data_IF_044896179039
#
_entry.id   IF_044896179039
#
_cell.length_a   1.000
_cell.length_b   1.000
_cell.length_c   1.000
_cell.angle_alpha   90.00
_cell.angle_beta   90.00
_cell.angle_gamma   90.00
#
_symmetry.space_group_name_H-M   'P 1'
#
loop_
_entity.id
_entity.type
_entity.pdbx_description
1 polymer ?
#
# COMPACT_ATOMS: atom_id res chain seq x y z
N UNK A 1 -57.12 23.72 -43.72
CA UNK A 1 -56.95 23.83 -42.54
C UNK A 1 -56.35 22.21 -42.43
N UNK A 2 -54.97 22.85 -41.34
CA UNK A 2 -54.43 21.35 -40.97
C UNK A 2 -54.68 20.51 -40.34
N UNK A 3 -54.72 19.20 -40.83
CA UNK A 3 -54.53 18.06 -39.97
C UNK A 3 -53.11 17.33 -39.91
N UNK A 4 -52.75 17.00 -38.59
CA UNK A 4 -52.01 16.31 -38.19
C UNK A 4 -51.41 14.95 -39.02
N UNK A 5 -50.96 14.57 -39.94
CA UNK A 5 -50.66 13.62 -40.22
C UNK A 5 -48.91 12.88 -39.37
N UNK A 6 -49.33 11.57 -38.94
CA UNK A 6 -48.38 10.74 -38.09
C UNK A 6 -48.38 8.91 -39.23
N UNK A 7 -47.15 8.57 -38.35
CA UNK A 7 -46.19 7.39 -39.04
C UNK A 7 -45.90 7.00 -40.10
N UNK A 8 -44.82 6.86 -40.17
CA UNK A 8 -43.96 5.35 -41.37
C UNK A 8 -42.92 5.99 -41.54
N UNK A 9 -41.70 5.16 -40.88
CA UNK A 9 -41.25 3.63 -40.53
C UNK A 9 -40.06 3.60 -40.30
N UNK A 10 -40.01 2.63 -39.61
CA UNK A 10 -38.79 2.25 -38.74
C UNK A 10 -37.39 1.82 -39.90
N UNK A 11 -36.59 2.19 -40.00
CA UNK A 11 -35.14 1.57 -40.05
C UNK A 11 -34.11 1.47 -39.43
N UNK A 12 -33.35 0.49 -38.54
CA UNK A 12 -32.59 -0.21 -37.61
C UNK A 12 -31.12 0.86 -38.39
N UNK A 13 -31.25 1.23 -36.78
CA UNK A 13 -29.57 2.11 -36.80
C UNK A 13 -28.55 1.28 -35.55
N UNK A 14 -28.14 0.21 -35.68
CA UNK A 14 -27.20 -0.21 -35.29
C UNK A 14 -26.53 0.19 -33.49
N UNK A 15 -26.84 -0.76 -32.74
CA UNK A 15 -26.02 -0.60 -31.41
C UNK A 15 -24.77 -0.41 -31.65
N UNK A 16 -23.87 0.03 -31.09
CA UNK A 16 -22.14 0.68 -30.83
C UNK A 16 -22.51 1.52 -29.85
N UNK A 17 -22.61 1.02 -28.45
CA UNK A 17 -21.19 0.47 -27.83
C UNK A 17 -19.71 0.79 -28.53
N UNK A 18 -19.71 2.03 -27.81
CA UNK A 18 -18.49 2.99 -27.90
C UNK A 18 -18.09 2.68 -26.58
N UNK A 19 -17.42 1.54 -25.81
CA UNK A 19 -16.86 1.90 -24.55
C UNK A 19 -15.69 2.70 -24.90
N UNK A 20 -15.21 3.40 -24.84
CA UNK A 20 -14.58 4.63 -24.55
C UNK A 20 -13.72 3.81 -22.65
N UNK A 21 -12.77 3.03 -22.96
CA UNK A 21 -11.65 2.76 -22.53
C UNK A 21 -11.64 3.47 -21.25
N UNK A 22 -11.54 2.78 -20.12
CA UNK A 22 -11.27 2.09 -18.96
C UNK A 22 -10.34 1.96 -18.86
N UNK A 23 -9.16 2.77 -19.26
CA UNK A 23 -7.52 2.35 -19.26
C UNK A 23 -6.42 3.46 -19.32
N UNK A 24 -7.17 4.38 -17.79
CA UNK A 24 -6.36 5.19 -17.52
C UNK A 24 -6.06 5.02 -15.75
N UNK A 25 -6.18 3.33 -15.77
CA UNK A 25 -5.64 3.22 -14.34
C UNK A 25 -3.81 2.66 -14.78
N UNK A 26 -3.22 3.73 -15.02
CA UNK A 26 -1.52 3.57 -15.15
C UNK A 26 -1.15 3.95 -13.73
N UNK A 27 -1.54 2.85 -12.50
CA UNK A 27 -0.38 2.72 -11.33
C UNK A 27 0.24 3.72 -11.04
N UNK A 28 -0.19 4.85 -10.47
CA UNK A 28 0.61 6.30 -9.84
C UNK A 28 0.47 5.88 -8.36
N UNK A 29 0.33 4.50 -8.33
CA UNK A 29 -0.21 4.62 -6.59
C UNK A 29 1.36 4.74 -5.69
N UNK A 30 2.47 4.21 -6.10
CA UNK A 30 3.57 4.23 -5.56
C UNK A 30 4.09 5.81 -4.73
N UNK A 31 3.24 6.83 -4.88
CA UNK A 31 3.45 8.42 -4.81
C UNK A 31 3.35 9.05 -3.29
N UNK A 32 2.53 7.74 -2.91
CA UNK A 32 2.00 8.62 -1.65
C UNK A 32 2.64 8.02 -0.64
N UNK A 33 3.40 6.88 -0.35
CA UNK A 33 3.97 6.45 0.70
C UNK A 33 5.70 7.24 0.57
N UNK A 34 5.84 8.06 -0.29
CA UNK A 34 6.93 8.08 -0.49
C UNK A 34 8.16 7.26 -1.39
N UNK A 35 9.58 7.57 -1.34
CA UNK A 35 10.06 6.20 -2.00
C UNK A 35 10.66 5.11 -0.99
N UNK A 36 10.06 3.90 -1.15
CA UNK A 36 9.93 3.20 -0.31
C UNK A 36 11.48 2.50 -0.38
N UNK A 37 11.89 2.65 0.43
CA UNK A 37 13.31 1.89 0.67
C UNK A 37 12.94 0.29 1.18
N UNK A 38 13.98 -0.17 0.52
CA UNK A 38 13.76 -2.30 0.67
C UNK A 38 13.55 -2.44 2.03
N UNK A 39 13.33 -3.28 2.64
CA UNK A 39 12.47 -4.19 3.95
C UNK A 39 13.74 -4.90 4.53
N UNK A 40 14.62 -4.89 3.09
CA UNK A 40 15.81 -5.98 3.01
C UNK A 40 17.33 -5.10 3.56
N UNK A 41 16.97 -4.32 3.05
CA UNK A 41 18.36 -3.12 3.76
C UNK A 41 18.64 -3.13 4.54
N UNK A 42 20.22 -3.94 5.17
CA UNK A 42 20.89 -4.19 6.21
C UNK A 42 21.17 -2.74 6.99
N UNK A 43 21.47 -1.51 5.53
CA UNK A 43 21.87 -0.64 6.78
C UNK A 43 20.81 0.42 7.58
N UNK A 44 19.27 0.05 6.91
CA UNK A 44 18.59 0.12 7.86
C UNK A 44 17.38 -0.48 8.72
N UNK A 45 17.15 -1.87 8.68
CA UNK A 45 17.22 -2.56 9.44
C UNK A 45 17.88 -4.11 9.61
N UNK A 46 18.25 -4.16 11.02
CA UNK A 46 19.46 -5.05 11.09
C UNK A 46 19.15 -6.51 10.94
N UNK A 47 17.44 -6.54 10.48
CA UNK A 47 16.37 -7.78 9.90
C UNK A 47 15.32 -6.99 9.69
N UNK A 48 14.72 -8.31 8.46
CA UNK A 48 13.37 -7.72 7.90
C UNK A 48 12.56 -7.18 8.66
N UNK A 49 11.48 -6.31 8.89
CA UNK A 49 10.32 -6.56 9.69
C UNK A 49 9.28 -7.50 9.86
N UNK A 50 8.97 -7.29 11.05
CA UNK A 50 7.75 -8.12 10.52
C UNK A 50 6.61 -7.47 11.41
N UNK A 51 5.45 -8.63 11.30
CA UNK A 51 3.93 -8.17 12.14
C UNK A 51 4.39 -8.75 13.54
N UNK A 52 3.92 -8.88 14.98
CA UNK A 52 4.21 -9.76 15.52
C UNK A 52 2.26 -9.41 16.08
N UNK A 53 1.96 -10.18 16.19
CA UNK A 53 0.48 -10.33 17.28
C UNK A 53 1.04 -10.73 18.80
N UNK A 54 0.85 -9.89 19.70
CA UNK A 54 1.05 -10.02 21.29
C UNK A 54 -0.47 -9.34 21.74
N UNK A 55 -0.98 -10.37 22.62
CA UNK A 55 -2.24 -10.25 23.51
C UNK A 55 -3.49 -9.70 22.47
N UNK A 56 -3.70 -8.55 22.33
CA UNK A 56 -5.00 -8.59 21.28
C UNK A 56 -4.85 -7.12 20.61
N UNK A 57 -3.24 -7.23 20.37
CA UNK A 57 -2.25 -6.27 19.28
C UNK A 57 -1.70 -6.66 18.04
N UNK A 58 -1.84 -5.94 16.97
CA UNK A 58 -0.95 -5.78 16.16
C UNK A 58 0.37 -4.84 15.87
N UNK A 59 1.47 -5.46 15.61
CA UNK A 59 2.69 -4.48 15.94
C UNK A 59 3.28 -4.62 14.64
N UNK A 60 4.09 -3.06 13.94
CA UNK A 60 4.94 -3.24 12.91
C UNK A 60 6.27 -3.48 14.08
N UNK A 61 7.08 -4.53 13.74
CA UNK A 61 8.17 -4.50 14.43
C UNK A 61 9.51 -4.50 13.53
N UNK A 62 10.63 -3.99 14.26
CA UNK A 62 11.80 -3.83 12.95
C UNK A 62 13.05 -3.35 14.18
N UNK A 63 14.32 -3.86 13.70
CA UNK A 63 15.30 -3.50 14.72
C UNK A 63 16.45 -2.75 13.46
N UNK A 64 16.46 -1.18 14.23
CA UNK A 64 17.58 -0.38 13.33
C UNK A 64 18.71 -1.06 13.47
N UNK A 65 19.43 -1.07 11.74
CA UNK A 65 20.37 -1.47 11.68
C UNK A 65 21.43 -0.69 12.24
N UNK A 66 22.88 -0.49 10.63
CA UNK A 66 23.70 0.90 11.01
C UNK A 66 23.66 2.12 10.67
N UNK A 67 22.19 2.22 10.10
CA UNK A 67 21.86 3.89 9.71
C UNK A 67 21.84 4.74 11.11
N UNK A 68 22.80 6.05 10.89
CA UNK A 68 22.69 6.40 12.01
C UNK A 68 21.53 7.57 12.39
N UNK A 69 20.23 7.98 11.91
CA UNK A 69 19.36 8.69 12.00
C UNK A 69 18.00 7.78 12.34
N UNK A 70 17.26 8.37 13.22
CA UNK A 70 15.73 7.62 13.34
C UNK A 70 15.13 7.65 12.19
N UNK A 71 14.18 6.76 12.09
CA UNK A 71 13.38 6.58 10.90
C UNK A 71 12.08 5.88 11.37
N UNK A 72 11.13 6.30 10.91
CA UNK A 72 9.59 5.64 11.62
C UNK A 72 8.77 5.35 10.23
N UNK A 73 8.15 3.77 9.97
CA UNK A 73 7.82 3.53 8.91
C UNK A 73 6.54 4.41 9.18
N UNK A 74 5.82 4.23 7.91
CA UNK A 74 4.19 4.69 7.92
C UNK A 74 3.39 3.18 6.91
N UNK A 75 2.39 3.11 7.60
CA UNK A 75 1.44 2.49 7.01
C UNK A 75 0.02 2.56 6.23
N UNK A 76 -0.89 2.61 5.30
CA UNK A 76 -2.03 2.55 5.00
C UNK A 76 -2.36 1.21 4.33
N UNK A 77 -3.77 1.27 3.82
CA UNK A 77 -4.43 0.07 3.51
C UNK A 77 -4.83 0.34 1.77
N UNK A 78 -4.13 0.12 1.20
CA UNK A 78 -3.86 -0.25 -0.22
C UNK A 78 -4.82 -1.85 -0.83
N UNK A 79 -5.38 -1.84 -1.96
CA UNK A 79 -6.39 -2.73 -2.40
C UNK A 79 -6.69 -3.86 -1.52
N UNK A 80 -6.93 -3.48 -0.13
CA UNK A 80 -7.74 -4.20 1.07
C UNK A 80 -6.64 -5.24 1.61
N UNK A 81 -5.43 -4.50 1.44
CA UNK A 81 -4.06 -5.13 1.75
C UNK A 81 -3.24 -4.01 2.96
N UNK A 82 -2.88 -4.32 3.76
CA UNK A 82 -2.35 -3.50 4.74
C UNK A 82 -0.75 -3.38 4.21
N UNK A 83 -0.29 -2.03 4.13
CA UNK A 83 1.04 -2.01 3.45
C UNK A 83 1.79 -0.71 4.00
N UNK A 84 2.89 -0.90 4.55
CA UNK A 84 3.89 -0.46 5.08
C UNK A 84 5.04 0.04 3.99
N UNK A 85 5.61 1.27 4.61
CA UNK A 85 6.59 2.19 3.91
C UNK A 85 7.82 2.94 4.44
N UNK A 86 8.82 3.08 4.40
CA UNK A 86 9.31 4.43 4.66
C UNK A 86 9.71 5.34 4.04
N UNK A 87 9.64 6.35 4.11
CA UNK A 87 9.22 7.68 3.43
C UNK A 87 10.48 8.41 3.74
N UNK A 88 10.52 8.73 4.79
CA UNK A 88 11.75 9.57 5.24
C UNK A 88 12.40 9.32 6.71
N UNK A 89 13.86 9.44 7.12
CA UNK A 89 14.39 9.85 8.64
C UNK A 89 14.60 10.74 8.86
N UNK A 90 14.49 10.86 10.37
CA UNK A 90 14.70 12.25 10.80
C UNK A 90 15.74 12.24 11.94
N UNK A 91 16.39 13.58 11.67
CA UNK A 91 17.52 13.38 12.69
C UNK A 91 17.74 13.63 13.93
N UNK A 92 17.33 12.61 14.64
CA UNK A 92 17.79 12.88 16.16
C UNK A 92 18.32 12.16 17.33
N UNK A 93 19.25 11.45 17.25
CA UNK A 93 19.90 10.83 18.22
C UNK A 93 20.58 9.54 17.79
N UNK A 94 21.71 9.12 18.49
CA UNK A 94 22.23 7.34 18.05
C UNK A 94 21.03 6.48 18.44
N UNK A 95 20.57 5.97 17.70
CA UNK A 95 19.19 4.76 18.14
C UNK A 95 19.75 3.18 17.34
N UNK A 96 21.19 2.81 16.52
CA UNK A 96 21.67 1.92 15.79
C UNK A 96 21.39 0.72 17.01
N UNK A 97 21.12 -0.24 16.60
CA UNK A 97 20.89 -1.42 17.19
C UNK A 97 19.57 -1.48 17.96
N UNK A 98 18.30 -0.83 17.81
CA UNK A 98 17.46 -0.63 19.14
C UNK A 98 16.16 -1.62 18.14
N UNK A 99 15.59 -2.35 19.28
CA UNK A 99 14.50 -2.57 18.75
C UNK A 99 13.40 -1.44 18.75
N UNK A 100 12.59 -1.33 18.13
CA UNK A 100 11.22 -0.60 17.67
C UNK A 100 10.27 -1.19 16.97
N UNK A 101 9.01 -0.57 17.85
CA UNK A 101 7.40 -0.70 17.27
C UNK A 101 6.55 -0.04 17.33
N UNK A 102 5.73 -0.17 16.18
CA UNK A 102 4.84 0.66 15.79
C UNK A 102 3.53 0.21 15.98
N UNK A 103 2.35 0.39 16.72
CA UNK A 103 1.09 -0.68 17.05
C UNK A 103 0.38 0.05 15.80
N UNK A 104 -0.36 -0.95 14.97
CA UNK A 104 -1.07 -0.91 14.22
C UNK A 104 -2.82 -0.59 14.75
N UNK A 105 -3.25 0.27 14.51
CA UNK A 105 -4.59 0.87 15.24
C UNK A 105 -5.82 0.95 13.80
N UNK A 106 -6.97 0.71 14.66
CA UNK A 106 -8.08 0.84 13.85
C UNK A 106 -8.60 -0.13 12.86
N UNK A 107 -10.13 -0.49 12.54
CA UNK A 107 -10.70 -1.90 12.34
C UNK A 107 -10.12 -1.62 10.70
N UNK A 108 -10.24 -1.06 10.45
CA UNK A 108 -10.03 -0.93 8.83
C UNK A 108 -9.00 -1.64 8.38
N UNK A 109 -7.80 -1.38 9.36
CA UNK A 109 -6.20 -1.87 9.08
C UNK A 109 -6.39 -3.14 9.68
N UNK A 110 -6.88 -3.34 10.68
CA UNK A 110 -6.84 -4.87 11.08
C UNK A 110 -6.98 -6.00 10.59
N UNK A 111 -8.80 -5.50 10.07
CA UNK A 111 -9.54 -6.12 8.93
C UNK A 111 -8.67 -6.52 7.54
N UNK A 112 -7.60 -5.16 6.69
CA UNK A 112 -6.96 -5.51 5.83
C UNK A 112 -5.84 -6.51 6.32
N UNK A 113 -5.02 -6.24 7.10
CA UNK A 113 -3.91 -7.72 7.89
C UNK A 113 -4.56 -8.54 8.19
N UNK A 114 -5.64 -8.91 8.68
CA UNK A 114 -6.23 -10.32 8.99
C UNK A 114 -6.57 -11.13 7.51
N UNK A 115 -7.62 -10.49 6.77
CA UNK A 115 -7.42 -10.96 5.59
C UNK A 115 -6.99 -10.83 4.29
N UNK A 116 -5.89 -10.17 4.16
CA UNK A 116 -4.92 -10.15 2.89
C UNK A 116 -3.65 -10.01 3.28
N UNK A 117 -2.99 -9.92 4.52
CA UNK A 117 -1.52 -9.62 5.31
C UNK A 117 -0.99 -8.48 4.72
N UNK A 118 -0.14 -8.34 5.73
CA UNK A 118 0.60 -7.25 5.73
C UNK A 118 1.79 -6.93 4.35
N UNK A 119 2.10 -6.24 3.60
CA UNK A 119 3.57 -6.15 2.92
C UNK A 119 4.25 -4.82 3.06
N UNK A 120 5.72 -4.77 2.97
CA UNK A 120 6.29 -4.19 2.39
C UNK A 120 6.59 -3.13 1.01
N UNK A 121 6.27 -2.28 0.93
CA UNK A 121 6.55 -1.41 -0.73
C UNK A 121 8.43 -0.98 -0.73
N UNK A 122 8.50 -1.66 -1.84
CA UNK A 122 10.21 -1.41 -2.18
C UNK A 122 9.46 -0.93 -3.43
N UNK A 123 10.49 0.33 -3.36
CA UNK A 123 10.58 0.93 -5.30
C UNK A 123 11.04 0.50 -6.29
N UNK A 124 11.53 -1.02 -5.78
CA UNK A 124 12.46 -1.44 -6.52
C UNK A 124 12.16 -3.21 -7.39
N UNK A 125 11.92 -3.50 -8.47
CA UNK A 125 12.07 -2.29 -9.78
C UNK A 125 11.14 -1.09 -10.32
N UNK A 126 11.90 0.26 -10.12
CA UNK A 126 11.41 1.43 -10.71
C UNK A 126 10.51 0.66 -12.27
N UNK A 127 9.66 1.06 -12.87
CA UNK A 127 8.57 2.14 -12.03
C UNK A 127 7.72 1.73 -11.46
N UNK A 128 7.31 0.43 -11.50
CA UNK A 128 6.49 -0.33 -10.82
C UNK A 128 6.58 -0.45 -9.53
N UNK A 129 7.22 -0.47 -8.74
CA UNK A 129 7.54 -1.04 -7.48
C UNK A 129 7.30 -2.35 -6.81
N UNK A 130 7.69 -2.77 -5.68
CA UNK A 130 7.00 -4.53 -5.49
C UNK A 130 6.66 -4.25 -3.88
N UNK A 131 5.55 -5.32 -3.70
CA UNK A 131 5.16 -5.65 -2.14
C UNK A 131 5.48 -6.79 -1.94
N UNK A 132 6.93 -6.65 -0.97
CA UNK A 132 7.33 -7.83 -0.05
C UNK A 132 6.35 -8.18 1.08
N UNK A 133 5.53 -9.28 1.12
CA UNK A 133 5.05 -9.96 2.14
C UNK A 133 5.55 -9.87 3.38
N UNK A 134 5.38 -9.36 4.27
CA UNK A 134 5.98 -9.43 5.88
C UNK A 134 5.45 -10.69 6.51
N UNK A 135 6.47 -11.42 7.11
CA UNK A 135 6.12 -12.58 8.45
C UNK A 135 5.63 -12.16 9.66
N UNK A 136 4.04 -12.63 9.82
CA UNK A 136 3.57 -11.96 10.95
C UNK A 136 3.55 -13.39 11.89
N UNK A 137 3.91 -13.09 12.84
CA UNK A 137 4.31 -14.12 14.23
C UNK A 137 3.61 -14.24 15.40
N UNK A 138 2.78 -14.93 16.12
CA UNK A 138 2.25 -14.94 17.29
C UNK A 138 3.54 -15.47 18.59
N UNK A 139 3.32 -14.17 19.40
CA UNK A 139 3.97 -14.52 20.51
C UNK A 139 3.37 -14.14 21.82
#
# INVERSE_FOLDING_TARGET
>A
MSFSGARAGSTRAVRGFVVCLLLEGCVAMGWQLGPGFSSSDTALFSKPPIIEHRDAAYLLVWTQGTYPYFFQPSYEVMDGRLVFALAASSSSGQLAGRKRELKIEGSANIQALEHSGAYWWERTPEPAGRLVRLAIVER
#
